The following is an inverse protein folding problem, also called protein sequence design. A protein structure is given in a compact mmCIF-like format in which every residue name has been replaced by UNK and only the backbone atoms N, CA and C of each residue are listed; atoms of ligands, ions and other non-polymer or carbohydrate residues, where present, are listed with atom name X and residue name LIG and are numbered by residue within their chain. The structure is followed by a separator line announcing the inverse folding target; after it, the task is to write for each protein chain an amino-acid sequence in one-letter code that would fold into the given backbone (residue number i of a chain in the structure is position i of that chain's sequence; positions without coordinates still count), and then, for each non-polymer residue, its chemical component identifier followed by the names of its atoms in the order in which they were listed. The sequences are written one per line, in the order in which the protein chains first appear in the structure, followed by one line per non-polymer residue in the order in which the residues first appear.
data_IF_315463978196
#
_entry.id   IF_315463978196
#
_cell.length_a   1.000
_cell.length_b   1.000
_cell.length_c   1.000
_cell.angle_alpha   90.00
_cell.angle_beta   90.00
_cell.angle_gamma   90.00
#
_symmetry.space_group_name_H-M   'P 1'
#
loop_
_entity.id
_entity.type
_entity.pdbx_description
1 polymer ?
#
# COMPACT_ATOMS: atom_id res chain seq x y z
N UNK A 1 -2.72 12.97 -66.22
CA UNK A 1 -2.45 13.84 -65.20
C UNK A 1 -3.21 13.99 -64.03
N UNK A 2 -2.08 13.95 -63.10
CA UNK A 2 -2.66 13.97 -60.94
C UNK A 2 -3.70 14.55 -61.09
N UNK A 3 -4.49 14.82 -60.02
CA UNK A 3 -4.16 13.77 -58.56
C UNK A 3 -5.61 14.43 -57.83
N UNK A 4 -6.96 13.52 -57.63
CA UNK A 4 -7.75 13.86 -56.83
C UNK A 4 -7.43 13.99 -55.21
N UNK A 5 -7.54 14.49 -54.63
CA UNK A 5 -7.68 14.59 -52.92
C UNK A 5 -8.63 13.87 -52.50
N UNK A 6 -8.43 12.58 -51.97
CA UNK A 6 -8.90 11.60 -51.30
C UNK A 6 -8.24 12.18 -49.50
N UNK A 7 -9.92 12.95 -48.84
CA UNK A 7 -9.35 12.74 -47.51
C UNK A 7 -10.31 11.32 -46.95
N UNK A 8 -9.07 10.58 -45.98
CA UNK A 8 -9.69 9.69 -45.46
C UNK A 8 -9.55 9.70 -43.66
N UNK A 9 -11.16 9.61 -43.61
CA UNK A 9 -11.31 9.63 -42.59
C UNK A 9 -10.68 7.97 -41.35
N UNK A 10 -9.97 8.38 -40.55
CA UNK A 10 -9.57 7.77 -39.92
C UNK A 10 -10.80 7.10 -39.20
N UNK A 11 -10.91 5.43 -39.24
CA UNK A 11 -11.69 4.96 -38.02
C UNK A 11 -11.47 4.70 -36.57
N UNK A 12 -12.98 5.11 -35.57
CA UNK A 12 -13.06 5.49 -34.41
C UNK A 12 -12.07 4.40 -33.50
N UNK A 13 -11.79 3.10 -34.74
CA UNK A 13 -11.41 2.01 -34.16
C UNK A 13 -9.88 1.86 -33.18
N UNK A 14 -8.97 2.97 -33.93
CA UNK A 14 -7.49 2.99 -33.85
C UNK A 14 -7.27 3.56 -31.89
N UNK A 15 -7.93 4.72 -32.02
CA UNK A 15 -7.75 5.23 -30.68
C UNK A 15 -8.43 4.61 -29.28
N UNK A 16 -9.55 3.85 -29.61
CA UNK A 16 -9.97 2.96 -28.43
C UNK A 16 -9.29 2.14 -28.40
N UNK A 17 -8.75 1.40 -29.26
CA UNK A 17 -7.57 -0.03 -28.93
C UNK A 17 -6.32 0.70 -28.14
N UNK A 18 -5.70 2.13 -28.61
CA UNK A 18 -4.43 2.31 -27.66
C UNK A 18 -4.91 2.80 -26.40
N UNK A 19 -6.20 2.95 -25.98
CA UNK A 19 -6.77 3.52 -25.02
C UNK A 19 -7.27 2.72 -24.25
N UNK A 20 -7.39 1.62 -24.65
CA UNK A 20 -7.23 -0.42 -23.77
C UNK A 20 -5.76 -0.60 -23.49
N UNK A 21 -5.04 -0.40 -24.27
CA UNK A 21 -3.55 -0.91 -24.41
C UNK A 21 -3.31 0.63 -22.66
N UNK A 22 -3.73 1.00 -23.27
CA UNK A 22 -3.08 2.19 -21.70
C UNK A 22 -3.23 1.98 -20.50
N UNK A 23 -4.59 1.68 -20.52
CA UNK A 23 -5.25 1.26 -19.38
C UNK A 23 -4.84 -0.22 -18.68
N UNK A 24 -4.34 -0.99 -19.33
CA UNK A 24 -3.83 -2.55 -19.38
C UNK A 24 -2.63 -2.20 -18.35
N UNK A 25 -1.73 -1.04 -19.03
CA UNK A 25 -0.13 -1.28 -18.49
C UNK A 25 0.18 0.00 -18.34
N UNK A 26 0.00 0.89 -16.90
CA UNK A 26 -0.18 1.64 -16.68
C UNK A 26 1.66 2.59 -16.53
N UNK A 27 2.20 1.51 -16.35
CA UNK A 27 3.93 1.60 -15.94
C UNK A 27 4.92 1.76 -17.63
N UNK A 28 4.56 1.93 -18.45
CA UNK A 28 5.29 1.45 -19.43
C UNK A 28 4.91 2.60 -20.65
N UNK A 29 3.87 3.75 -20.63
CA UNK A 29 3.85 4.62 -21.77
C UNK A 29 4.73 5.84 -21.45
N UNK A 30 5.52 6.83 -22.11
CA UNK A 30 6.86 7.67 -22.11
C UNK A 30 5.38 8.77 -21.54
N UNK A 31 5.42 9.86 -20.80
CA UNK A 31 4.65 10.68 -20.80
C UNK A 31 4.33 11.49 -21.97
N UNK A 32 5.60 12.06 -22.72
CA UNK A 32 5.76 12.14 -24.06
C UNK A 32 4.15 12.46 -24.79
N UNK A 33 4.20 10.88 -25.03
CA UNK A 33 3.18 10.06 -25.57
C UNK A 33 1.69 10.59 -25.56
N UNK A 34 1.72 10.10 -24.34
CA UNK A 34 0.29 10.33 -23.75
C UNK A 34 -0.22 12.06 -24.07
N UNK A 35 0.63 12.97 -23.46
CA UNK A 35 0.41 14.30 -23.74
C UNK A 35 0.08 14.65 -25.34
N UNK A 36 0.54 13.54 -26.51
CA UNK A 36 0.66 14.54 -27.44
C UNK A 36 -0.67 13.63 -28.32
N UNK A 37 -1.36 12.41 -27.86
CA UNK A 37 -2.50 11.50 -28.01
C UNK A 37 -3.64 12.60 -27.28
N UNK A 38 -3.35 13.42 -25.95
CA UNK A 38 -4.66 14.15 -25.43
C UNK A 38 -4.82 15.19 -26.44
N UNK A 39 -3.47 15.73 -26.76
CA UNK A 39 -3.93 16.98 -27.29
C UNK A 39 -4.12 16.94 -28.95
N UNK A 40 -4.26 15.68 -29.52
CA UNK A 40 -4.70 15.66 -30.90
C UNK A 40 -6.13 15.28 -30.54
N UNK A 41 -6.62 15.04 -29.60
CA UNK A 41 -8.08 14.45 -29.26
C UNK A 41 -8.66 16.06 -29.26
N UNK A 42 -7.78 16.81 -28.18
CA UNK A 42 -8.39 18.10 -28.00
C UNK A 42 -8.40 19.00 -29.23
N UNK A 43 -7.62 18.92 -30.53
CA UNK A 43 -7.81 19.44 -31.43
C UNK A 43 -8.41 19.15 -32.43
N UNK A 44 -9.10 17.85 -32.30
CA UNK A 44 -10.38 17.46 -33.27
C UNK A 44 -11.38 17.53 -32.35
N UNK A 45 -11.87 18.01 -31.81
CA UNK A 45 -13.13 18.94 -30.44
C UNK A 45 -13.26 19.90 -30.90
N UNK A 46 -12.57 20.61 -31.56
CA UNK A 46 -13.07 22.04 -31.92
C UNK A 46 -13.26 22.79 -33.38
N UNK A 47 -14.47 22.10 -33.83
CA UNK A 47 -14.86 22.63 -35.22
C UNK A 47 -16.31 21.93 -35.28
N UNK A 48 -17.32 22.91 -34.31
CA UNK A 48 -18.93 22.81 -34.54
C UNK A 48 -19.09 23.78 -35.79
N UNK A 49 -20.02 23.38 -36.96
CA UNK A 49 -20.98 24.15 -36.61
C UNK A 49 -22.74 23.04 -36.71
N UNK A 50 -23.57 23.61 -35.68
CA UNK A 50 -25.30 23.71 -35.62
C UNK A 50 -25.68 22.66 -36.31
N UNK A 51 -26.76 22.01 -35.72
CA UNK A 51 -27.76 21.30 -36.67
C UNK A 51 -28.41 19.69 -36.20
N UNK A 52 -27.78 18.63 -35.61
CA UNK A 52 -28.75 17.90 -34.89
C UNK A 52 -29.09 17.14 -34.20
N UNK A 53 -30.20 16.44 -33.72
CA UNK A 53 -30.87 16.54 -32.44
C UNK A 53 -29.95 14.82 -31.54
N UNK A 54 -28.99 15.03 -31.49
CA UNK A 54 -28.64 13.75 -30.47
C UNK A 54 -27.46 14.26 -29.32
N UNK A 55 -27.61 15.46 -28.83
CA UNK A 55 -26.91 15.81 -27.63
C UNK A 55 -27.16 16.06 -26.57
N UNK A 56 -28.29 15.04 -25.97
CA UNK A 56 -29.24 14.59 -25.35
C UNK A 56 -29.24 12.46 -24.47
N UNK A 57 -27.78 12.09 -25.18
CA UNK A 57 -27.65 10.74 -24.55
C UNK A 57 -26.05 10.66 -24.26
N UNK A 58 -25.63 11.61 -23.99
CA UNK A 58 -24.12 11.71 -22.89
C UNK A 58 -24.00 11.89 -21.27
N UNK A 59 -25.45 12.03 -20.55
CA UNK A 59 -25.17 12.33 -19.28
C UNK A 59 -25.74 10.67 -18.67
N UNK A 60 -25.88 9.63 -19.39
CA UNK A 60 -26.72 8.51 -18.54
C UNK A 60 -25.71 6.90 -18.38
N UNK A 61 -24.07 7.73 -18.66
CA UNK A 61 -22.95 6.16 -18.46
C UNK A 61 -22.23 6.26 -17.42
N UNK A 62 -22.83 6.92 -16.16
CA UNK A 62 -22.45 6.95 -15.18
C UNK A 62 -22.96 6.84 -13.68
N UNK A 63 -24.25 5.36 -14.04
CA UNK A 63 -25.35 4.95 -13.32
C UNK A 63 -25.63 3.91 -13.58
N UNK A 64 -24.84 2.24 -12.67
CA UNK A 64 -25.08 1.25 -13.34
C UNK A 64 -24.61 -0.23 -13.21
N UNK A 65 -23.36 0.24 -12.30
CA UNK A 65 -23.08 -1.06 -11.24
C UNK A 65 -23.40 -1.29 -10.07
N UNK A 66 -25.00 -1.59 -10.19
CA UNK A 66 -25.42 -2.76 -9.40
C UNK A 66 -26.27 -3.69 -9.94
N UNK A 67 -25.68 -4.99 -9.40
CA UNK A 67 -26.60 -6.22 -10.00
C UNK A 67 -27.83 -6.47 -8.91
N UNK A 68 -28.96 -6.44 -10.28
CA UNK A 68 -29.94 -7.64 -10.03
C UNK A 68 -30.61 -8.62 -10.90
N UNK A 69 -30.97 -9.70 -9.84
CA UNK A 69 -31.91 -10.15 -10.08
C UNK A 69 -32.92 -10.65 -11.27
N UNK A 70 -32.82 -11.82 -11.68
CA UNK A 70 -34.11 -12.77 -12.26
C UNK A 70 -35.41 -11.97 -12.52
N UNK A 71 -35.72 -11.74 -13.80
CA UNK A 71 -37.28 -11.84 -14.23
C UNK A 71 -37.33 -11.99 -15.25
N UNK A 72 -38.53 -12.75 -15.95
CA UNK A 72 -38.83 -13.42 -17.36
C UNK A 72 -39.08 -12.48 -18.40
N UNK A 73 -38.51 -12.99 -19.52
CA UNK A 73 -38.94 -11.66 -21.05
C UNK A 73 -40.52 -11.85 -21.20
N UNK A 74 -41.10 -11.02 -21.97
CA UNK A 74 -41.79 -11.33 -23.49
C UNK A 74 -41.31 -11.48 -24.84
N UNK A 75 -41.70 -12.18 -25.28
CA UNK A 75 -41.46 -12.83 -26.66
C UNK A 75 -41.47 -11.66 -27.84
N UNK A 76 -40.61 -11.54 -28.44
CA UNK A 76 -41.10 -11.08 -30.01
C UNK A 76 -39.94 -11.02 -30.83
N UNK A 77 -40.33 -11.97 -32.16
CA UNK A 77 -39.66 -12.02 -33.48
C UNK A 77 -37.92 -11.28 -33.96
N UNK A 78 -37.15 -12.14 -34.18
CA UNK A 78 -35.74 -12.32 -34.80
C UNK A 78 -35.84 -11.48 -36.25
N UNK A 79 -34.95 -10.36 -36.49
CA UNK A 79 -34.36 -10.17 -37.55
C UNK A 79 -33.45 -9.97 -37.54
N UNK A 80 -32.18 -10.93 -38.45
CA UNK A 80 -31.33 -11.16 -38.31
C UNK A 80 -30.32 -9.66 -39.75
N UNK A 81 -29.44 -9.87 -38.61
CA UNK A 81 -28.57 -8.49 -39.48
C UNK A 81 -27.81 -7.69 -38.87
N UNK A 82 -26.03 -7.56 -38.51
CA UNK A 82 -25.29 -7.02 -37.42
C UNK A 82 -25.02 -7.54 -36.17
N UNK A 83 -24.10 -8.12 -35.97
CA UNK A 83 -23.26 -8.03 -35.14
C UNK A 83 -23.32 -6.81 -34.16
N UNK A 84 -23.93 -6.48 -32.72
CA UNK A 84 -24.12 -5.31 -32.21
C UNK A 84 -22.60 -5.41 -31.42
N UNK A 85 -22.20 -3.81 -31.08
CA UNK A 85 -21.42 -3.03 -30.94
C UNK A 85 -20.65 -4.13 -29.53
N UNK A 86 -21.94 -4.51 -28.70
CA UNK A 86 -21.85 -5.13 -27.32
C UNK A 86 -21.01 -6.96 -27.53
N UNK A 87 -21.53 -7.45 -29.01
CA UNK A 87 -20.69 -8.83 -28.89
C UNK A 87 -19.16 -8.78 -29.68
N UNK A 88 -18.77 -7.50 -30.07
CA UNK A 88 -17.57 -7.01 -30.60
C UNK A 88 -16.14 -6.79 -28.95
N UNK A 89 -17.13 -6.10 -28.68
CA UNK A 89 -16.47 -5.55 -27.06
C UNK A 89 -16.45 -6.89 -25.89
N UNK A 90 -17.59 -8.10 -26.35
CA UNK A 90 -17.27 -9.09 -25.62
C UNK A 90 -16.80 -10.36 -26.14
N UNK A 91 -15.80 -10.35 -27.23
CA UNK A 91 -15.55 -11.50 -28.16
C UNK A 91 -13.75 -10.87 -27.87
N UNK A 92 -13.46 -9.27 -28.01
CA UNK A 92 -12.42 -8.96 -27.42
C UNK A 92 -12.05 -9.28 -26.32
N UNK A 93 -12.84 -8.94 -24.69
CA UNK A 93 -12.38 -9.54 -23.94
C UNK A 93 -12.30 -10.36 -23.35
N UNK A 94 -13.11 -11.65 -24.11
CA UNK A 94 -12.67 -13.03 -23.79
C UNK A 94 -11.72 -13.65 -24.12
N UNK A 95 -11.25 -12.54 -25.72
CA UNK A 95 -9.37 -13.23 -25.97
C UNK A 95 -8.67 -13.14 -25.35
N UNK A 96 -8.47 -11.65 -24.76
CA UNK A 96 -7.87 -11.44 -24.17
C UNK A 96 -7.37 -11.72 -22.88
N UNK A 97 -8.81 -12.19 -22.36
CA UNK A 97 -8.01 -13.22 -21.04
C UNK A 97 -7.63 -14.74 -21.38
N UNK A 98 -8.36 -15.34 -22.81
CA UNK A 98 -7.17 -16.39 -22.72
C UNK A 98 -5.54 -16.76 -23.60
N UNK A 99 -5.59 -15.29 -23.94
CA UNK A 99 -4.07 -14.99 -24.34
C UNK A 99 -3.35 -14.80 -23.27
N UNK A 100 -3.42 -14.19 -21.93
CA UNK A 100 -2.87 -13.90 -20.87
C UNK A 100 -3.01 -15.03 -20.06
N UNK A 101 -3.78 -16.52 -20.54
CA UNK A 101 -3.46 -17.52 -20.13
C UNK A 101 -2.85 -18.47 -20.56
N UNK A 102 -1.73 -18.26 -21.93
CA UNK A 102 -0.99 -19.17 -22.62
C UNK A 102 -2.02 -20.37 -23.40
N UNK A 103 -3.36 -19.81 -23.73
CA UNK A 103 -4.21 -20.91 -24.53
C UNK A 103 -4.84 -20.61 -25.79
N UNK A 104 -3.37 -20.16 -26.76
CA UNK A 104 -3.74 -19.56 -27.97
C UNK A 104 -4.00 -20.00 -29.43
N UNK A 105 -3.73 -21.69 -28.91
CA UNK A 105 -4.37 -22.84 -30.81
C UNK A 105 -5.45 -22.96 -30.65
N UNK A 106 -6.16 -22.43 -30.25
CA UNK A 106 -8.28 -22.46 -30.31
C UNK A 106 -8.58 -21.13 -30.34
N UNK A 107 -8.54 -20.67 -31.37
CA UNK A 107 -9.08 -19.53 -32.33
C UNK A 107 -10.18 -19.86 -32.82
N UNK A 108 -11.38 -19.77 -32.96
CA UNK A 108 -12.10 -19.91 -33.91
C UNK A 108 -12.60 -19.82 -35.40
N UNK A 109 -12.28 -20.13 -36.61
CA UNK A 109 -12.08 -19.42 -37.84
C UNK A 109 -13.28 -18.31 -37.89
N UNK A 110 -14.38 -18.39 -37.18
CA UNK A 110 -15.15 -17.41 -37.54
C UNK A 110 -15.46 -16.27 -36.06
N UNK A 111 -14.72 -15.39 -36.44
CA UNK A 111 -14.40 -13.61 -35.58
C UNK A 111 -14.92 -13.56 -36.85
N UNK A 112 -16.69 -12.53 -36.34
CA UNK A 112 -17.31 -11.63 -36.90
C UNK A 112 -16.45 -10.82 -37.64
N UNK A 113 -15.02 -10.29 -37.87
CA UNK A 113 -13.96 -9.14 -38.01
C UNK A 113 -13.52 -8.99 -39.36
N UNK A 114 -14.02 -7.94 -39.80
CA UNK A 114 -13.58 -7.44 -41.03
C UNK A 114 -11.72 -7.83 -41.71
N UNK A 115 -11.66 -8.09 -42.61
CA UNK A 115 -10.50 -8.69 -43.29
C UNK A 115 -9.01 -7.32 -42.82
N UNK A 116 -9.25 -6.18 -42.96
CA UNK A 116 -8.86 -5.32 -42.18
C UNK A 116 -8.37 -5.33 -40.73
N UNK A 117 -9.42 -5.59 -39.84
CA UNK A 117 -9.63 -5.99 -38.50
C UNK A 117 -8.22 -7.03 -38.21
N UNK A 118 -8.54 -8.24 -38.74
CA UNK A 118 -7.72 -9.78 -38.85
C UNK A 118 -6.52 -9.44 -39.12
N UNK A 119 -6.17 -8.45 -39.88
CA UNK A 119 -4.56 -8.12 -40.33
C UNK A 119 -3.68 -7.50 -39.59
N UNK A 120 -4.43 -6.30 -39.08
CA UNK A 120 -4.07 -5.62 -37.84
C UNK A 120 -3.39 -6.70 -36.60
N UNK A 121 -4.79 -7.25 -36.40
CA UNK A 121 -4.26 -8.47 -35.28
C UNK A 121 -3.33 -9.33 -35.29
N UNK A 122 -2.83 -9.58 -36.80
CA UNK A 122 -1.64 -10.86 -36.84
C UNK A 122 -0.43 -9.73 -37.17
N UNK A 123 -0.72 -8.52 -37.60
CA UNK A 123 0.31 -7.89 -36.73
C UNK A 123 0.80 -7.64 -35.49
N UNK A 124 -0.04 -7.37 -34.68
CA UNK A 124 0.36 -7.18 -33.30
C UNK A 124 1.00 -8.22 -32.93
N UNK A 125 0.20 -9.46 -33.00
CA UNK A 125 0.98 -10.85 -32.46
C UNK A 125 1.89 -11.61 -32.78
N UNK A 126 2.44 -10.90 -34.36
CA UNK A 126 3.59 -10.87 -35.12
C UNK A 126 4.64 -9.91 -34.41
N UNK A 127 4.51 -9.03 -33.56
CA UNK A 127 4.87 -7.88 -32.90
C UNK A 127 5.32 -8.43 -31.60
N UNK A 128 4.19 -8.63 -31.00
CA UNK A 128 4.57 -9.32 -29.68
C UNK A 128 5.60 -10.76 -29.44
N UNK A 129 5.98 -11.70 -30.43
CA UNK A 129 6.62 -12.42 -30.53
C UNK A 129 8.04 -12.25 -30.91
N UNK A 130 7.97 -11.03 -32.00
CA UNK A 130 9.08 -10.97 -32.35
C UNK A 130 9.97 -9.93 -30.57
N UNK A 131 9.20 -9.20 -30.40
CA UNK A 131 9.51 -9.09 -29.10
C UNK A 131 10.15 -9.99 -27.63
N UNK A 132 8.81 -10.61 -27.97
CA UNK A 132 9.63 -11.79 -26.93
C UNK A 132 10.77 -12.57 -27.02
N UNK A 133 10.87 -12.63 -28.28
CA UNK A 133 12.44 -13.30 -29.18
C UNK A 133 13.55 -12.29 -28.81
N UNK A 134 13.22 -10.93 -29.01
CA UNK A 134 14.29 -10.10 -28.43
C UNK A 134 14.77 -9.99 -27.07
N UNK A 135 13.50 -10.51 -25.98
CA UNK A 135 14.05 -10.07 -25.05
C UNK A 135 15.14 -11.76 -24.43
N UNK A 136 14.42 -12.53 -25.30
CA UNK A 136 15.31 -13.99 -25.36
C UNK A 136 17.20 -14.17 -26.03
N UNK A 137 17.07 -13.19 -27.08
CA UNK A 137 18.19 -12.80 -28.09
C UNK A 137 19.17 -11.88 -27.25
N UNK A 138 18.73 -11.08 -26.42
CA UNK A 138 19.72 -10.15 -25.30
C UNK A 138 20.44 -10.72 -24.43
N UNK A 139 20.39 -12.48 -24.01
CA UNK A 139 21.15 -13.09 -22.99
C UNK A 139 22.01 -13.66 -23.88
N UNK A 140 23.06 -12.99 -24.24
CA UNK A 140 24.85 -13.11 -24.56
C UNK A 140 25.38 -14.00 -22.89
N UNK A 141 25.67 -15.15 -23.23
CA UNK A 141 26.25 -15.58 -22.34
C UNK A 141 27.45 -14.73 -21.28
N UNK A 142 26.66 -14.45 -20.25
CA UNK A 142 27.46 -14.47 -18.69
C UNK A 142 27.46 -15.96 -18.38
N UNK A 143 28.85 -16.09 -18.03
CA UNK A 143 28.75 -17.75 -17.59
C UNK A 143 28.25 -16.85 -16.33
N UNK A 144 27.63 -18.02 -15.52
CA UNK A 144 27.52 -17.94 -14.15
C UNK A 144 28.10 -17.52 -13.07
N UNK A 145 29.03 -17.07 -12.93
CA UNK A 145 29.82 -16.69 -11.62
C UNK A 145 28.61 -16.65 -10.62
N UNK A 146 28.51 -17.75 -9.65
CA UNK A 146 27.97 -17.66 -8.48
C UNK A 146 27.80 -16.55 -8.19
N UNK A 147 25.72 -16.19 -8.74
CA UNK A 147 25.96 -15.46 -7.52
C UNK A 147 25.56 -16.11 -6.03
N UNK A 148 26.81 -15.37 -5.39
CA UNK A 148 26.85 -16.06 -3.76
C UNK A 148 25.35 -15.45 -3.36
N UNK A 149 24.71 -16.11 -3.07
CA UNK A 149 22.83 -15.48 -2.50
C UNK A 149 23.09 -14.30 -1.52
N UNK A 150 23.21 -13.08 -2.13
CA UNK A 150 23.20 -12.32 -0.58
C UNK A 150 22.41 -12.96 0.19
N UNK A 151 23.22 -12.61 1.57
CA UNK A 151 23.73 -13.96 2.66
C UNK A 151 21.92 -14.11 2.82
N UNK A 152 21.62 -15.52 2.85
CA UNK A 152 20.03 -15.50 3.29
C UNK A 152 19.92 -14.95 4.95
N UNK A 153 19.58 -14.20 5.45
CA UNK A 153 19.33 -13.05 6.66
C UNK A 153 19.37 -14.03 7.28
N UNK A 154 20.93 -14.28 8.23
CA UNK A 154 20.93 -15.62 9.18
C UNK A 154 19.57 -15.28 10.11
N UNK A 155 19.37 -16.88 10.05
CA UNK A 155 18.20 -17.25 10.56
C UNK A 155 17.77 -16.62 12.02
N UNK A 156 16.48 -16.36 12.33
CA UNK A 156 16.41 -15.76 13.44
C UNK A 156 16.38 -17.29 14.79
N UNK A 157 16.15 -17.26 16.11
CA UNK A 157 16.12 -18.55 16.27
C UNK A 157 14.89 -18.65 16.35
N UNK A 158 14.72 -20.37 16.02
CA UNK A 158 13.03 -20.38 15.41
C UNK A 158 12.90 -21.17 17.19
N UNK A 159 12.85 -21.22 17.85
CA UNK A 159 12.95 -21.51 19.51
C UNK A 159 12.68 -20.18 20.05
N UNK A 160 13.00 -18.87 20.00
CA UNK A 160 12.82 -17.72 20.45
C UNK A 160 11.29 -17.05 19.77
N UNK A 161 10.90 -16.09 20.67
CA UNK A 161 9.53 -15.41 20.47
C UNK A 161 10.28 -14.27 19.62
N UNK A 162 9.36 -13.63 18.81
CA UNK A 162 10.50 -12.53 17.73
C UNK A 162 9.18 -10.97 17.94
N UNK A 163 9.71 -10.02 18.17
CA UNK A 163 9.18 -8.92 18.18
C UNK A 163 9.77 -8.43 16.72
N UNK A 164 8.94 -7.37 15.99
CA UNK A 164 9.18 -6.34 15.06
C UNK A 164 9.13 -4.96 15.68
N UNK A 165 9.67 -4.18 15.24
CA UNK A 165 10.03 -2.80 16.05
C UNK A 165 10.24 -2.11 15.28
N UNK A 166 9.37 -0.73 14.75
CA UNK A 166 9.57 0.08 13.64
C UNK A 166 9.72 1.46 14.32
N UNK A 167 11.34 1.72 13.65
CA UNK A 167 11.79 2.74 14.45
C UNK A 167 12.62 2.89 15.62
N UNK A 168 13.35 1.77 15.44
CA UNK A 168 14.04 1.43 16.55
C UNK A 168 15.67 1.62 16.96
N UNK A 169 16.21 2.96 16.14
CA UNK A 169 16.79 3.67 16.33
C UNK A 169 17.78 4.69 17.07
N UNK A 170 16.34 5.14 17.94
CA UNK A 170 16.71 5.58 18.61
C UNK A 170 15.26 5.81 20.00
N UNK A 171 15.57 6.60 21.02
CA UNK A 171 14.70 6.99 21.97
C UNK A 171 13.82 5.76 22.45
N UNK A 172 12.58 5.96 22.61
CA UNK A 172 11.68 4.32 23.13
C UNK A 172 11.93 3.48 22.47
N UNK A 173 12.12 3.45 20.75
CA UNK A 173 11.94 1.80 20.03
C UNK A 173 13.27 1.56 20.30
N UNK A 174 14.60 2.27 20.52
CA UNK A 174 15.98 1.87 20.65
C UNK A 174 15.92 1.11 21.98
N UNK A 175 14.93 1.73 23.16
CA UNK A 175 14.87 1.17 24.49
C UNK A 175 14.25 -0.16 24.57
N UNK A 176 12.99 0.11 23.92
CA UNK A 176 12.33 -1.58 23.28
C UNK A 176 13.08 -2.71 22.78
N UNK A 177 14.26 -2.28 22.08
CA UNK A 177 15.12 -3.37 21.45
C UNK A 177 16.03 -3.85 22.56
N UNK A 178 16.79 -2.93 22.98
CA UNK A 178 17.33 -3.22 24.14
C UNK A 178 16.66 -4.09 25.44
N UNK A 179 15.41 -4.10 26.02
CA UNK A 179 15.01 -4.85 26.71
C UNK A 179 14.34 -5.85 25.96
N UNK A 180 13.89 -6.07 25.21
CA UNK A 180 13.48 -7.37 24.35
C UNK A 180 14.45 -8.24 24.53
N UNK A 181 15.44 -8.19 23.91
CA UNK A 181 17.01 -8.74 23.61
C UNK A 181 17.79 -9.28 24.63
N UNK A 182 17.32 -8.51 25.91
CA UNK A 182 17.79 -8.84 27.08
C UNK A 182 17.05 -9.93 27.67
N UNK A 183 16.09 -9.99 27.24
CA UNK A 183 14.86 -11.00 27.50
C UNK A 183 15.13 -12.43 26.69
N UNK A 184 15.89 -12.43 25.70
CA UNK A 184 16.42 -13.65 24.83
C UNK A 184 15.72 -13.55 23.38
N UNK A 185 14.76 -12.71 23.42
CA UNK A 185 13.87 -12.35 22.37
C UNK A 185 14.57 -12.15 20.81
N UNK A 186 14.11 -12.63 20.40
CA UNK A 186 14.22 -12.28 18.57
C UNK A 186 14.62 -10.70 17.93
N UNK A 187 15.18 -9.90 17.69
CA UNK A 187 14.61 -8.52 17.82
C UNK A 187 14.78 -7.88 16.25
N UNK A 188 13.75 -7.85 15.42
CA UNK A 188 13.83 -7.35 13.83
C UNK A 188 13.38 -5.65 14.25
N UNK A 189 15.08 -4.98 14.47
CA UNK A 189 15.21 -3.57 14.51
C UNK A 189 15.07 -2.78 13.80
N UNK A 190 13.74 -1.69 13.11
CA UNK A 190 13.73 -1.34 11.71
C UNK A 190 14.38 0.21 11.81
N UNK A 191 14.92 1.26 10.85
CA UNK A 191 14.91 2.39 10.59
C UNK A 191 15.11 2.82 9.36
N UNK A 192 15.06 4.18 9.38
CA UNK A 192 15.31 4.43 7.57
C UNK A 192 16.77 4.62 7.34
N UNK A 193 17.59 4.65 7.89
CA UNK A 193 19.08 5.21 7.85
C UNK A 193 20.26 4.08 9.26
N UNK A 194 20.42 2.97 8.28
CA UNK A 194 21.08 1.88 9.25
C UNK A 194 22.75 2.68 9.68
N UNK A 195 23.23 3.29 8.63
CA UNK A 195 24.74 3.43 8.65
C UNK A 195 24.30 4.59 9.95
N UNK A 196 23.42 5.40 9.60
CA UNK A 196 23.15 6.89 10.89
C UNK A 196 22.89 6.41 12.27
N UNK A 197 22.12 4.96 12.21
CA UNK A 197 22.01 4.25 13.51
C UNK A 197 23.21 3.88 14.30
N UNK A 198 24.02 4.93 14.72
CA UNK A 198 25.08 4.39 15.87
C UNK A 198 24.92 3.22 17.26
N UNK A 199 24.03 4.01 18.05
CA UNK A 199 23.68 3.49 19.29
C UNK A 199 22.95 2.03 19.04
N UNK A 200 22.35 1.95 17.55
CA UNK A 200 21.51 0.51 17.48
C UNK A 200 22.31 -0.27 16.98
N UNK A 201 23.28 -0.12 15.92
CA UNK A 201 24.58 -0.80 15.61
C UNK A 201 25.17 -1.26 16.95
N UNK A 202 25.59 -0.49 17.60
CA UNK A 202 26.47 -0.90 19.04
C UNK A 202 25.47 -1.69 19.43
N UNK A 203 24.54 -1.61 20.23
CA UNK A 203 23.66 -2.79 20.54
C UNK A 203 23.31 -3.87 20.17
N UNK A 204 23.38 -4.14 18.42
CA UNK A 204 23.75 -5.25 17.82
C UNK A 204 24.77 -6.33 17.76
N UNK A 205 25.91 -5.04 17.89
CA UNK A 205 26.77 -5.84 18.32
C UNK A 205 27.62 -6.66 19.52
N UNK A 206 26.35 -6.09 20.66
CA UNK A 206 26.09 -6.60 21.85
C UNK A 206 25.03 -7.84 21.85
N UNK A 207 23.95 -7.69 21.14
CA UNK A 207 23.14 -8.52 20.96
C UNK A 207 23.11 -9.47 19.59
N UNK A 208 23.09 -10.48 19.32
CA UNK A 208 23.75 -11.19 18.18
C UNK A 208 22.01 -11.59 17.51
N UNK A 209 20.76 -11.72 18.69
CA UNK A 209 19.59 -11.84 18.38
C UNK A 209 18.84 -10.49 17.39
N UNK A 210 19.43 -9.32 17.83
CA UNK A 210 19.08 -8.20 16.88
C UNK A 210 19.14 -7.98 15.14
N UNK A 211 18.24 -7.79 14.62
CA UNK A 211 18.81 -8.02 13.16
C UNK A 211 17.85 -6.17 12.45
N UNK A 212 18.99 -5.66 12.38
CA UNK A 212 18.71 -3.98 11.99
C UNK A 212 18.54 -4.44 10.35
N UNK A 213 17.34 -3.65 10.18
CA UNK A 213 16.64 -3.73 8.70
C UNK A 213 16.31 -2.21 8.53
N UNK A 214 16.68 -1.58 7.14
CA UNK A 214 16.13 -0.48 6.53
C UNK A 214 14.71 -0.55 6.17
N UNK A 215 13.98 0.24 7.01
CA UNK A 215 12.44 0.46 6.70
C UNK A 215 11.89 1.82 6.94
N UNK A 216 11.32 2.68 5.66
CA UNK A 216 10.57 3.94 5.73
C UNK A 216 9.24 3.53 5.53
N UNK A 217 8.09 3.14 6.75
CA UNK A 217 6.55 3.02 6.59
C UNK A 217 5.69 3.78 5.82
N UNK A 218 6.43 4.87 5.23
CA UNK A 218 5.80 5.44 4.40
C UNK A 218 5.90 4.88 2.75
N UNK A 219 6.53 4.06 2.74
CA UNK A 219 7.04 4.10 1.54
C UNK A 219 6.55 1.83 1.48
N UNK A 220 5.17 1.48 0.53
CA UNK A 220 5.19 0.63 0.48
C UNK A 220 5.71 -0.60 -0.54
N UNK A 221 6.73 -0.69 -1.07
CA UNK A 221 7.62 -1.38 -1.71
C UNK A 221 8.64 -1.86 -0.42
N UNK A 222 9.04 -0.79 -0.19
CA UNK A 222 10.21 -1.58 1.20
C UNK A 222 9.18 -2.22 2.49
N UNK A 223 8.21 -1.79 2.02
CA UNK A 223 7.45 -2.71 3.68
C UNK A 223 7.08 -3.80 2.89
N UNK A 224 6.48 -4.25 1.64
CA UNK A 224 6.24 -5.44 1.06
C UNK A 224 7.57 -6.49 1.04
N UNK A 225 8.94 -5.73 0.50
CA UNK A 225 9.76 -6.32 0.77
C UNK A 225 10.44 -6.64 1.95
N UNK A 226 10.36 -5.62 3.08
CA UNK A 226 10.49 -6.47 4.39
C UNK A 226 9.76 -7.98 4.49
N UNK A 227 8.44 -7.63 4.57
CA UNK A 227 7.06 -8.58 4.82
C UNK A 227 7.80 -9.82 4.19
N UNK A 228 8.07 -9.81 2.89
CA UNK A 228 8.90 -10.99 2.23
C UNK A 228 9.67 -11.86 2.30
N UNK A 229 10.73 -11.12 3.11
CA UNK A 229 12.17 -11.30 3.47
C UNK A 229 11.56 -12.29 4.89
N UNK A 230 10.16 -12.16 5.53
CA UNK A 230 10.37 -12.58 7.00
C UNK A 230 8.92 -13.53 6.46
N UNK A 231 8.74 -13.61 5.25
CA UNK A 231 7.42 -14.83 5.31
C UNK A 231 7.63 -16.05 6.02
N UNK A 232 8.73 -16.62 6.17
CA UNK A 232 8.49 -17.46 6.92
C UNK A 232 8.73 -17.85 8.28
N UNK A 233 9.26 -16.29 9.09
CA UNK A 233 9.13 -15.87 10.77
C UNK A 233 7.97 -15.36 10.90
N UNK A 234 7.60 -16.41 11.91
CA UNK A 234 6.03 -15.83 12.80
C UNK A 234 7.08 -14.07 13.77
N UNK A 235 5.79 -13.52 14.02
CA UNK A 235 5.98 -12.58 14.95
C UNK A 235 5.32 -12.19 15.79
N UNK A 236 5.74 -12.66 17.37
CA UNK A 236 4.71 -12.69 18.38
C UNK A 236 3.92 -11.18 18.41
N UNK A 237 5.16 -10.41 18.49
CA UNK A 237 4.73 -9.06 18.81
C UNK A 237 4.76 -7.90 17.66
N UNK A 238 4.48 -7.45 16.87
CA UNK A 238 4.60 -6.06 15.54
C UNK A 238 4.06 -5.50 16.75
N UNK A 239 5.35 -4.14 16.67
CA UNK A 239 5.78 -3.16 17.63
C UNK A 239 5.43 -1.84 16.35
N UNK A 240 4.72 -1.09 16.32
CA UNK A 240 3.99 0.08 15.77
C UNK A 240 4.56 1.29 16.42
N UNK A 241 6.27 1.71 16.64
CA UNK A 241 6.03 2.48 17.53
C UNK A 241 7.14 3.90 16.55
N UNK A 242 7.25 3.72 15.23
CA UNK A 242 7.86 4.56 14.52
C UNK A 242 6.78 6.00 14.33
N UNK A 243 7.27 6.91 15.04
CA UNK A 243 6.43 8.20 14.65
C UNK A 243 7.21 9.75 15.08
N UNK A 244 6.60 10.54 14.31
CA UNK A 244 6.39 11.69 13.87
C UNK A 244 6.01 13.07 14.35
N UNK A 245 6.19 14.20 15.47
CA UNK A 245 5.68 15.32 16.15
C UNK A 245 5.47 16.18 14.93
N UNK A 246 6.01 16.17 13.86
CA UNK A 246 6.21 17.63 13.04
C UNK A 246 6.68 18.87 13.49
N UNK A 247 6.96 19.71 12.59
CA UNK A 247 7.55 21.31 13.95
C UNK A 247 5.94 21.99 14.08
N UNK A 248 6.29 22.13 15.58
CA UNK A 248 5.01 22.57 16.45
C UNK A 248 4.52 24.25 16.20
N UNK A 249 5.51 24.92 15.48
CA UNK A 249 5.58 26.15 14.81
C UNK A 249 4.31 26.37 13.92
N UNK A 250 4.88 25.24 12.98
CA UNK A 250 3.80 24.68 11.83
C UNK A 250 2.71 24.48 11.68
N UNK A 251 2.06 24.07 13.52
CA UNK A 251 0.65 23.74 13.45
C UNK A 251 -0.04 24.39 14.46
N UNK A 252 0.13 25.45 13.72
CA UNK A 252 -0.99 26.23 14.43
C UNK A 252 -1.66 27.44 13.50
N UNK A 253 -3.41 27.33 13.69
CA UNK A 253 -3.84 28.31 12.91
C UNK A 253 -3.64 29.59 12.34
N UNK A 254 -3.03 29.74 11.14
CA UNK A 254 -2.71 30.62 10.80
C UNK A 254 -1.16 30.39 9.87
N UNK A 255 -0.46 29.53 10.56
CA UNK A 255 1.00 29.24 10.15
C UNK A 255 0.84 27.73 9.64
N UNK A 256 -0.34 26.92 9.46
CA UNK A 256 -0.76 25.66 9.21
C UNK A 256 0.46 25.06 8.21
N UNK A 257 1.06 23.86 8.41
CA UNK A 257 1.74 23.27 6.97
C UNK A 257 0.83 22.02 6.93
N UNK A 258 0.09 22.13 5.53
CA UNK A 258 0.04 20.97 5.60
C UNK A 258 0.10 19.92 4.97
N UNK A 259 1.26 20.21 4.35
CA UNK A 259 2.20 19.19 3.71
C UNK A 259 2.75 18.39 5.00
N UNK A 260 3.13 19.14 5.68
CA UNK A 260 3.65 18.62 7.02
C UNK A 260 2.46 17.85 7.84
N UNK A 261 1.32 18.46 7.11
CA UNK A 261 -0.04 17.35 8.48
C UNK A 261 0.31 16.18 7.32
N UNK A 262 -0.09 16.44 6.23
CA UNK A 262 0.24 15.08 5.45
C UNK A 262 1.13 14.25 5.81
N UNK A 263 2.59 14.05 6.01
CA UNK A 263 3.65 13.79 6.27
C UNK A 263 3.21 12.83 7.63
N UNK A 264 2.96 13.59 8.46
CA UNK A 264 2.75 13.40 9.88
C UNK A 264 1.48 12.31 10.22
N UNK A 265 0.47 13.04 9.32
CA UNK A 265 -0.60 11.21 8.79
C UNK A 265 -0.02 10.21 8.52
N UNK A 266 0.59 10.40 7.78
CA UNK A 266 1.31 9.52 6.57
C UNK A 266 1.99 7.93 7.30
N UNK A 267 2.79 8.99 7.91
CA UNK A 267 4.00 7.97 9.35
C UNK A 267 3.39 7.77 10.35
N UNK A 268 2.29 8.55 10.91
CA UNK A 268 1.71 8.15 12.19
C UNK A 268 0.34 6.84 11.91
N UNK A 269 -0.17 6.86 11.12
CA UNK A 269 -1.30 6.50 10.80
C UNK A 269 -1.01 5.72 9.77
N UNK A 270 -0.52 5.90 8.56
CA UNK A 270 -1.04 5.20 7.73
C UNK A 270 0.16 3.95 7.45
N UNK A 271 0.84 4.71 7.90
CA UNK A 271 2.78 3.90 7.50
C UNK A 271 2.60 2.64 9.20
N UNK A 272 1.54 3.18 10.38
CA UNK A 272 1.52 1.59 11.24
C UNK A 272 0.20 0.69 10.41
N UNK A 273 -0.82 0.93 9.46
CA UNK A 273 -1.61 0.19 8.97
C UNK A 273 -0.80 -0.56 7.42
N UNK A 274 -0.01 0.31 7.23
CA UNK A 274 0.87 -0.77 5.97
C UNK A 274 1.61 -1.22 6.70
N UNK A 275 2.54 -1.29 7.43
CA UNK A 275 3.26 -1.90 8.48
C UNK A 275 2.70 -3.39 8.63
N UNK A 276 1.08 -3.25 9.21
CA UNK A 276 0.55 -4.46 10.39
C UNK A 276 -0.70 -4.89 9.78
N UNK A 277 -0.96 -4.49 7.94
CA UNK A 277 -1.51 -4.97 6.67
C UNK A 277 -0.44 -6.05 6.19
N UNK A 278 1.08 -5.83 5.95
CA UNK A 278 2.02 -6.02 5.33
C UNK A 278 2.65 -7.38 6.25
N UNK A 279 2.84 -7.41 7.39
CA UNK A 279 2.87 -8.43 8.57
C UNK A 279 2.32 -9.42 9.33
N UNK A 280 0.63 -9.07 8.55
CA UNK A 280 -0.55 -9.93 9.40
C UNK A 280 -0.39 -11.31 9.10
N UNK A 281 0.02 -11.94 7.98
CA UNK A 281 0.83 -13.49 7.62
C UNK A 281 1.49 -14.23 9.05
N UNK A 282 2.23 -13.70 9.51
CA UNK A 282 3.09 -13.57 10.06
C UNK A 282 3.04 -13.44 11.87
N UNK A 283 2.24 -12.18 12.44
CA UNK A 283 1.70 -12.55 13.31
C UNK A 283 0.68 -13.68 13.52
N UNK A 284 -0.21 -13.44 12.43
CA UNK A 284 -1.29 -14.58 12.24
C UNK A 284 -0.77 -16.17 13.00
N UNK A 285 0.80 -16.24 11.84
CA UNK A 285 1.31 -17.48 12.45
C UNK A 285 2.05 -17.65 13.65
N UNK A 286 2.07 -16.60 14.38
CA UNK A 286 2.81 -16.54 16.09
C UNK A 286 2.26 -17.01 16.92
N UNK A 287 2.93 -17.52 17.85
CA UNK A 287 2.18 -17.87 19.68
C UNK A 287 1.69 -16.48 19.76
N UNK A 288 1.69 -15.78 20.10
CA UNK A 288 1.56 -14.92 20.86
C UNK A 288 0.47 -13.78 20.17
N UNK A 289 0.14 -13.75 18.65
CA UNK A 289 -0.60 -13.03 17.76
C UNK A 289 -0.69 -10.90 18.36
N UNK A 290 0.42 -10.13 18.96
CA UNK A 290 0.08 -9.45 19.20
C UNK A 290 0.39 -8.15 17.97
N UNK A 291 -0.33 -7.26 17.86
CA UNK A 291 0.08 -6.20 16.70
C UNK A 291 0.08 -4.64 18.15
N UNK A 292 0.63 -4.04 18.59
CA UNK A 292 0.69 -2.59 19.05
C UNK A 292 1.39 -1.71 18.81
N UNK A 293 0.58 -0.88 19.04
CA UNK A 293 0.50 0.37 18.35
C UNK A 293 0.71 1.25 19.75
N UNK A 294 1.91 2.53 19.46
CA UNK A 294 2.72 3.24 20.68
C UNK A 294 1.96 4.70 20.19
N UNK A 295 1.48 5.36 21.48
CA UNK A 295 0.57 6.58 21.64
C UNK A 295 -0.82 7.00 21.42
N UNK A 296 -1.78 7.74 21.13
CA UNK A 296 -2.60 7.88 21.28
C UNK A 296 -3.42 8.48 22.58
N UNK A 297 -2.78 9.18 23.70
CA UNK A 297 -3.29 9.86 24.15
C UNK A 297 -3.99 11.35 23.62
N UNK A 298 -3.06 11.74 22.98
CA UNK A 298 -2.96 13.24 22.20
C UNK A 298 -4.36 12.88 20.96
N UNK A 299 -4.75 11.47 20.92
CA UNK A 299 -5.66 11.04 19.93
C UNK A 299 -7.14 10.86 20.07
N UNK A 300 -6.95 10.80 21.36
CA UNK A 300 -8.11 10.68 22.28
C UNK A 300 -9.19 11.80 22.64
N UNK A 301 -9.75 11.78 22.00
CA UNK A 301 -11.20 13.00 22.50
C UNK A 301 -11.01 13.37 23.88
N UNK A 302 -11.09 12.50 24.98
CA UNK A 302 -10.86 12.19 26.11
C UNK A 302 -9.83 13.26 26.72
N UNK A 303 -8.80 13.28 25.82
CA UNK A 303 -7.34 14.47 26.47
C UNK A 303 -7.32 14.94 25.10
N UNK A 304 -7.08 14.75 24.15
CA UNK A 304 -6.87 15.95 23.02
C UNK A 304 -7.37 17.42 23.21
N UNK A 305 -8.68 17.10 23.69
CA UNK A 305 -9.28 18.11 23.90
C UNK A 305 -9.69 18.91 24.85
N UNK A 306 -8.49 18.83 26.03
CA UNK A 306 -8.24 19.50 27.22
C UNK A 306 -7.42 20.70 26.98
N UNK A 307 -7.17 21.10 25.98
CA UNK A 307 -6.22 22.08 25.50
C UNK A 307 -5.77 21.88 24.15
N UNK A 308 -5.41 23.43 23.48
CA UNK A 308 -5.79 24.08 22.04
C UNK A 308 -4.37 23.54 21.67
N UNK A 309 -4.42 23.40 20.45
CA UNK A 309 -3.12 23.04 19.14
C UNK A 309 -2.75 21.61 19.12
N UNK A 310 -1.08 21.40 18.71
CA UNK A 310 -1.06 20.42 18.00
C UNK A 310 -1.84 19.28 17.47
N UNK A 311 -2.39 20.02 16.39
CA UNK A 311 -3.36 19.83 15.36
C UNK A 311 -2.83 18.50 14.87
N UNK A 312 -1.49 18.42 13.93
CA UNK A 312 -1.28 17.59 13.21
C UNK A 312 -0.92 16.25 13.93
N UNK A 313 -0.51 16.37 15.17
CA UNK A 313 -0.14 15.32 16.11
C UNK A 313 -1.30 14.64 16.85
N UNK A 314 -2.36 15.50 17.14
CA UNK A 314 -3.78 14.89 17.58
C UNK A 314 -4.48 14.30 16.51
N UNK A 315 -4.61 14.71 15.41
CA UNK A 315 -5.28 14.44 14.32
C UNK A 315 -4.97 13.25 13.55
N UNK A 316 -3.24 13.16 13.83
CA UNK A 316 -2.98 11.72 13.32
C UNK A 316 -2.97 10.37 14.14
N UNK A 317 -3.08 11.00 15.68
CA UNK A 317 -3.43 10.26 16.36
C UNK A 317 -4.73 9.29 16.76
N UNK A 318 -5.62 10.05 16.50
CA UNK A 318 -7.18 9.89 16.27
C UNK A 318 -7.06 9.06 15.25
N UNK A 319 -6.84 9.48 14.09
CA UNK A 319 -6.58 8.46 12.68
C UNK A 319 -5.95 7.25 12.75
N UNK A 320 -4.90 7.24 13.80
CA UNK A 320 -4.55 5.71 14.10
C UNK A 320 -5.47 5.10 15.14
N UNK A 321 -5.68 5.48 16.17
CA UNK A 321 -6.71 4.84 16.95
C UNK A 321 -7.99 4.07 16.21
N UNK A 322 -8.29 5.14 15.16
CA UNK A 322 -9.82 4.31 14.45
C UNK A 322 -9.07 3.34 13.48
N UNK A 323 -7.51 3.62 12.47
CA UNK A 323 -7.07 2.40 12.26
C UNK A 323 -6.97 1.11 13.09
N UNK A 324 -5.97 1.09 14.09
CA UNK A 324 -6.45 0.08 15.08
C UNK A 324 -7.67 -0.86 15.71
N UNK A 325 -8.50 0.08 15.83
CA UNK A 325 -9.60 -0.39 15.94
C UNK A 325 -10.46 -0.77 15.20
N UNK A 326 -10.38 -0.36 13.92
CA UNK A 326 -10.99 -1.54 12.87
C UNK A 326 -10.28 -2.88 12.09
N UNK A 327 -8.96 -2.42 12.88
CA UNK A 327 -8.24 -3.67 12.18
C UNK A 327 -8.07 -4.80 13.62
N UNK A 328 -8.78 -4.66 14.59
CA UNK A 328 -9.34 -5.55 15.31
C UNK A 328 -10.73 -6.15 15.51
N UNK A 329 -11.34 -5.31 14.89
CA UNK A 329 -12.20 -5.64 14.31
C UNK A 329 -12.57 -6.85 13.72
N UNK A 330 -11.44 -6.70 12.72
CA UNK A 330 -11.26 -7.12 11.26
C UNK A 330 -10.43 -8.62 11.33
N UNK A 331 -9.49 -8.44 12.51
CA UNK A 331 -8.56 -9.69 12.82
C UNK A 331 -8.90 -10.77 14.39
N UNK A 332 -10.31 -10.18 15.24
CA UNK A 332 -10.40 -11.00 16.05
C UNK A 332 -10.75 -12.44 15.77
N UNK A 333 -11.61 -12.59 14.68
CA UNK A 333 -11.34 -14.37 14.46
C UNK A 333 -10.46 -14.69 14.27
N UNK A 334 -8.96 -14.19 13.93
CA UNK A 334 -7.65 -15.16 14.03
C UNK A 334 -7.07 -14.79 15.18
N UNK A 335 -7.44 -14.43 16.78
CA UNK A 335 -6.88 -14.36 17.67
C UNK A 335 -5.91 -13.24 17.75
N UNK A 336 -6.25 -12.46 17.18
CA UNK A 336 -5.07 -11.68 16.73
C UNK A 336 -5.56 -10.43 17.97
N UNK A 337 -4.63 -9.81 19.17
CA UNK A 337 -4.68 -8.53 19.95
C UNK A 337 -4.18 -7.49 18.95
N UNK A 338 -4.78 -6.38 18.88
CA UNK A 338 -4.67 -5.26 18.42
C UNK A 338 -4.51 -4.36 19.49
N UNK A 339 -3.86 -3.35 20.16
CA UNK A 339 -3.80 -2.75 21.33
C UNK A 339 -2.86 -1.33 21.20
N UNK A 340 -3.49 -0.05 21.86
CA UNK A 340 -3.02 0.87 21.50
C UNK A 340 -2.65 1.01 22.88
N UNK A 341 -1.27 1.82 22.95
CA UNK A 341 -0.64 1.71 24.21
C UNK A 341 0.25 3.09 24.57
N UNK A 342 0.02 4.18 25.44
CA UNK A 342 0.21 5.20 25.57
C UNK A 342 1.38 5.43 26.50
N UNK A 343 2.53 5.13 26.20
CA UNK A 343 3.64 5.01 26.89
C UNK A 343 4.05 5.82 28.16
N UNK A 344 3.18 7.21 28.38
CA UNK A 344 3.22 8.29 29.03
C UNK A 344 3.78 9.60 28.43
N UNK A 345 4.63 10.17 28.92
CA UNK A 345 5.64 11.54 28.93
C UNK A 345 7.01 11.23 28.67
N UNK A 346 7.61 10.53 27.78
CA UNK A 346 8.47 10.19 27.94
C UNK A 346 9.95 11.10 27.28
N UNK A 347 10.75 10.92 27.87
CA UNK A 347 12.23 12.19 27.61
C UNK A 347 12.23 11.13 26.65
N UNK A 348 12.69 12.04 25.20
CA UNK A 348 13.09 11.66 24.14
C UNK A 348 12.49 13.01 22.61
N UNK A 349 13.33 12.76 21.50
CA UNK A 349 13.61 14.35 20.84
C UNK A 349 11.86 14.37 20.91
N UNK A 350 10.99 13.11 20.72
CA UNK A 350 9.72 13.65 19.91
C UNK A 350 8.58 14.22 21.29
N UNK A 351 9.21 13.94 22.36
CA UNK A 351 8.56 14.94 23.54
C UNK A 351 9.14 16.57 23.65
N UNK A 352 10.33 16.15 23.34
CA UNK A 352 10.72 17.76 23.56
C UNK A 352 10.41 18.67 21.63
N UNK A 353 9.96 18.06 21.05
CA UNK A 353 9.62 18.31 19.75
C UNK A 353 8.11 18.82 20.07
N UNK A 354 7.67 18.28 21.28
CA UNK A 354 6.10 18.74 21.45
C UNK A 354 6.18 20.10 22.59
N UNK A 355 7.27 20.78 22.80
CA UNK A 355 7.37 22.03 23.62
C UNK A 355 7.35 21.27 25.18
N UNK A 356 6.91 20.22 25.73
CA UNK A 356 6.85 19.66 27.10
C UNK A 356 8.53 19.83 27.65
N UNK A 357 8.28 20.68 28.48
CA UNK A 357 9.41 20.98 29.99
C UNK A 357 9.30 19.96 31.38
N UNK A 358 8.00 19.62 31.71
CA UNK A 358 7.69 19.18 32.96
C UNK A 358 8.42 17.46 32.95
N UNK A 359 8.10 16.93 33.77
CA UNK A 359 8.65 15.39 34.45
C UNK A 359 8.06 14.55 33.67
N UNK A 360 9.01 13.71 33.09
CA UNK A 360 8.99 12.71 32.03
C UNK A 360 9.51 11.43 32.44
N UNK A 361 9.24 10.05 32.29
CA UNK A 361 9.63 9.05 32.46
C UNK A 361 10.85 9.05 31.36
N UNK A 362 12.41 8.19 31.75
CA UNK A 362 12.92 7.86 31.17
C UNK A 362 12.84 6.68 30.13
N UNK A 363 12.93 6.74 28.94
CA UNK A 363 13.09 5.59 28.08
C UNK A 363 12.95 4.59 28.25
N UNK A 364 13.79 4.03 29.35
CA UNK A 364 14.12 2.78 30.04
C UNK A 364 12.45 2.15 30.92
N UNK A 365 12.42 2.94 31.26
CA UNK A 365 11.43 2.82 32.50
C UNK A 365 10.07 2.67 31.74
N UNK A 366 9.69 4.17 30.90
CA UNK A 366 8.72 3.62 29.79
C UNK A 366 8.70 2.57 28.98
N UNK A 367 9.89 1.96 28.30
CA UNK A 367 9.60 0.83 27.77
C UNK A 367 9.48 -0.63 28.72
N UNK A 368 9.53 -0.50 29.72
CA UNK A 368 9.52 -1.92 30.76
C UNK A 368 8.03 -1.46 31.44
N UNK A 369 8.05 -0.61 31.38
CA UNK A 369 6.44 -0.78 31.97
C UNK A 369 5.50 -1.22 30.82
N UNK A 370 5.30 -0.46 29.35
CA UNK A 370 4.59 -1.01 28.53
C UNK A 370 5.36 -2.52 28.12
N UNK A 371 5.91 -2.90 28.36
CA UNK A 371 6.03 -4.85 27.59
C UNK A 371 5.76 -5.33 28.98
N UNK A 372 5.95 -4.55 30.32
CA UNK A 372 4.86 -5.75 31.62
C UNK A 372 3.45 -5.66 30.85
N UNK A 373 2.91 -4.53 30.34
CA UNK A 373 1.52 -4.51 29.83
C UNK A 373 1.46 -5.31 28.71
N UNK A 374 2.14 -5.15 27.89
CA UNK A 374 2.18 -6.42 26.38
C UNK A 374 1.93 -7.22 26.56
N UNK A 375 2.70 -8.39 27.88
CA UNK A 375 2.89 -9.06 28.52
C UNK A 375 1.55 -9.95 29.28
N UNK A 376 1.22 -9.04 30.05
CA UNK A 376 -0.58 -8.94 30.45
C UNK A 376 -1.62 -8.77 29.60
N UNK A 377 -1.56 -8.64 27.96
CA UNK A 377 -2.80 -8.60 26.95
C UNK A 377 -3.31 -9.89 26.95
N UNK A 378 -4.45 -10.25 26.99
CA UNK A 378 -5.66 -11.26 26.57
C UNK A 378 -6.05 -10.81 25.60
N UNK A 379 -6.66 -12.09 24.95
CA UNK A 379 -7.88 -11.74 23.54
C UNK A 379 -9.37 -10.90 24.28
N UNK A 380 -9.42 -11.14 25.58
CA UNK A 380 -10.49 -9.84 26.11
C UNK A 380 -10.40 -8.97 26.32
N UNK A 381 -9.06 -8.35 25.98
CA UNK A 381 -8.39 -7.06 26.55
C UNK A 381 -8.51 -6.29 25.09
N UNK A 382 -8.77 -6.77 24.28
CA UNK A 382 -8.82 -6.25 22.78
C UNK A 382 -9.28 -4.61 22.43
N UNK A 383 -8.74 -4.01 21.39
CA UNK A 383 -9.37 -2.67 20.98
C UNK A 383 -9.78 -1.52 21.93
N UNK A 384 -9.02 -1.36 23.04
CA UNK A 384 -8.48 -0.18 24.07
C UNK A 384 -7.67 0.19 23.74
N UNK A 385 -7.47 1.52 23.46
CA UNK A 385 -6.63 2.48 24.30
C UNK A 385 -6.50 2.60 25.58
N UNK A 386 -4.91 2.00 26.23
CA UNK A 386 -4.69 2.14 27.17
C UNK A 386 -3.33 3.24 27.89
N UNK A 387 -3.26 3.29 29.18
CA UNK A 387 -1.41 3.40 29.54
C UNK A 387 -0.50 2.64 29.62
N UNK A 388 0.81 2.68 30.08
CA UNK A 388 1.77 2.06 30.09
C UNK A 388 1.19 1.27 31.76
N UNK A 389 0.56 2.35 32.59
CA UNK A 389 0.56 1.53 34.22
C UNK A 389 -1.19 0.45 33.69
N UNK A 390 -1.74 0.62 32.58
CA UNK A 390 -2.98 0.07 32.51
C UNK A 390 -4.13 0.74 32.61
N UNK A 391 -4.25 1.71 32.88
CA UNK A 391 -5.61 2.46 32.58
C UNK A 391 -6.05 2.51 31.33
N UNK A 392 -7.65 2.52 31.35
CA UNK A 392 -8.20 2.79 29.50
C UNK A 392 -8.44 4.17 29.69
N UNK A 393 -8.15 4.42 28.37
CA UNK A 393 -8.33 5.69 27.63
C UNK A 393 -9.69 5.88 27.29
N UNK A 394 -10.75 6.34 27.99
CA UNK A 394 -11.90 6.43 26.82
C UNK A 394 -11.79 7.20 25.49
N UNK A 395 -12.36 6.62 24.33
CA UNK A 395 -12.46 7.57 23.00
C UNK A 395 -12.54 8.94 23.45
#
# INVERSE_FOLDING_TARGET
MRRAQLRSQAPIEVPLLCLLISLCFPRWVDRRVESRIIRDFAAHGKRAPHDHPAAAQASGVWAGLVLPGQRRQPTGRRRAGGASRWSIVRNVAWLLQRTLHGDIDRVPKKTGLTAPAARAFRVIVTLHRWFLRALSVSSGSITPQEVRPLTEPARLSENQPTVLITGANRGLGLAFAEQYTAQSWNVIATCRNVTAASDLRQLATRYPAIRIETLDVTRDDQVAALASRYAAQPVDVLLNNAGIYGNLSHQTLGTMDFDEGRRVLDVNALGALRVSQAFLPQVTASRQKKIISLGGGLGAQSIGSLFGGHYLMKMSKAAHLMAMGILQTETRDRGIIVVMISPGRVDTQLMRDSGWTGAALSPADSARLVIARIETLEPAMHGRLITYDGQIVPW
#
